data_IF_133332131490
#
_entry.id   IF_133332131490
#
_cell.length_a   1.000
_cell.length_b   1.000
_cell.length_c   1.000
_cell.angle_alpha   90.00
_cell.angle_beta   90.00
_cell.angle_gamma   90.00
#
_symmetry.space_group_name_H-M   'P 1'
#
loop_
_entity.id
_entity.type
_entity.pdbx_description
1 polymer ?
#
# COMPACT_ATOMS: atom_id res chain seq x y z
N UNK A 1 9.69 -8.89 -10.05
CA UNK A 1 10.50 -8.12 -10.79
C UNK A 1 10.61 -6.64 -10.34
N UNK A 2 12.08 -6.09 -10.29
CA UNK A 2 12.43 -4.80 -9.72
C UNK A 2 12.37 -3.84 -10.65
N UNK A 3 11.88 -3.13 -10.85
CA UNK A 3 12.22 -1.56 -11.74
C UNK A 3 12.39 -0.25 -10.96
N UNK A 4 13.24 0.68 -11.60
CA UNK A 4 13.23 1.96 -11.02
C UNK A 4 13.12 2.96 -12.00
N UNK A 5 12.15 4.30 -11.58
CA UNK A 5 11.80 4.87 -12.91
C UNK A 5 12.90 5.86 -12.73
N UNK A 6 13.46 7.02 -12.86
CA UNK A 6 14.02 8.20 -12.93
C UNK A 6 13.81 9.44 -13.24
N UNK A 7 13.66 10.32 -12.46
CA UNK A 7 13.54 11.58 -13.08
C UNK A 7 12.22 12.12 -13.87
N UNK A 8 11.06 10.79 -13.26
CA UNK A 8 9.38 10.95 -13.86
C UNK A 8 8.57 12.14 -12.67
N UNK A 9 7.62 11.60 -12.42
CA UNK A 9 6.84 12.29 -10.61
C UNK A 9 8.06 13.18 -9.73
N UNK A 10 8.99 12.06 -9.63
CA UNK A 10 10.32 11.91 -8.53
C UNK A 10 11.34 11.89 -9.50
N UNK A 11 12.14 11.98 -8.26
CA UNK A 11 13.92 11.48 -8.70
C UNK A 11 13.92 10.63 -8.77
N UNK A 12 13.21 8.98 -7.93
CA UNK A 12 13.54 8.18 -7.94
C UNK A 12 12.16 7.38 -7.56
N UNK A 13 11.85 6.29 -8.68
CA UNK A 13 10.26 5.24 -7.85
C UNK A 13 10.70 4.08 -8.26
N UNK A 14 10.96 3.42 -7.48
CA UNK A 14 11.78 2.09 -7.10
C UNK A 14 9.84 1.05 -6.79
N UNK A 15 10.63 0.24 -7.80
CA UNK A 15 9.11 -0.60 -7.71
C UNK A 15 9.51 -1.68 -7.58
N UNK A 16 8.84 -3.03 -7.04
CA UNK A 16 8.84 -4.18 -6.94
C UNK A 16 7.66 -4.98 -6.87
N UNK A 17 7.11 -5.80 -8.16
CA UNK A 17 5.62 -6.41 -8.15
C UNK A 17 6.14 -7.75 -8.30
N UNK A 18 5.76 -9.18 -7.87
CA UNK A 18 5.32 -10.17 -7.85
C UNK A 18 4.36 -11.16 -8.59
N UNK A 19 3.91 -11.81 -9.42
CA UNK A 19 3.21 -12.81 -9.71
C UNK A 19 2.15 -13.16 -8.20
N UNK A 20 1.13 -13.68 -8.25
CA UNK A 20 0.32 -14.18 -7.03
C UNK A 20 0.35 -12.71 -6.19
N UNK A 21 -0.21 -13.35 -4.72
CA UNK A 21 -0.47 -13.22 -3.45
C UNK A 21 1.03 -12.89 -2.32
N UNK A 22 2.00 -13.10 -3.11
CA UNK A 22 3.21 -12.43 -2.52
C UNK A 22 3.72 -11.47 -1.71
N UNK A 23 3.19 -10.65 -1.60
CA UNK A 23 3.27 -9.37 -1.13
C UNK A 23 4.59 -9.06 -0.33
N UNK A 24 4.98 -10.29 0.92
CA UNK A 24 5.74 -10.12 1.64
C UNK A 24 7.21 -10.57 0.95
N UNK A 25 7.37 -11.21 0.35
CA UNK A 25 8.58 -11.34 -1.05
C UNK A 25 8.67 -9.98 -1.47
N UNK A 26 7.56 -9.33 -2.46
CA UNK A 26 7.85 -8.71 -3.29
C UNK A 26 8.28 -6.95 -2.19
N UNK A 27 7.71 -6.72 -0.98
CA UNK A 27 8.37 -5.95 0.43
C UNK A 27 9.31 -6.19 0.19
N UNK A 28 10.22 -7.27 1.03
CA UNK A 28 11.87 -7.86 1.13
C UNK A 28 12.36 -7.68 -0.42
N UNK A 29 11.82 -7.49 -1.44
CA UNK A 29 12.99 -7.27 -3.05
C UNK A 29 12.75 -5.99 -2.86
N UNK A 30 11.77 -4.78 -2.42
CA UNK A 30 11.96 -3.13 -2.66
C UNK A 30 12.85 -2.64 -1.32
N UNK A 31 12.64 -3.25 -0.54
CA UNK A 31 13.90 -2.98 0.79
C UNK A 31 14.98 -2.62 0.89
N UNK A 32 15.48 -4.08 0.63
CA UNK A 32 16.63 -4.45 -0.13
C UNK A 32 17.09 -3.78 -0.98
N UNK A 33 16.68 -3.74 -1.93
CA UNK A 33 16.98 -2.72 -3.17
C UNK A 33 17.27 -1.17 -2.84
N UNK A 34 16.40 -0.88 -2.09
CA UNK A 34 16.24 0.61 -1.06
C UNK A 34 17.68 0.96 -0.49
N UNK A 35 17.84 -0.12 0.31
CA UNK A 35 18.68 0.35 1.37
C UNK A 35 20.33 -0.32 0.68
N UNK A 36 20.01 -1.27 -0.79
CA UNK A 36 21.35 -0.95 -1.75
C UNK A 36 21.40 0.44 -1.98
N UNK A 37 20.82 1.21 -2.40
CA UNK A 37 20.44 2.42 -3.07
C UNK A 37 21.14 3.50 -1.99
N UNK A 38 20.23 3.74 -0.88
CA UNK A 38 20.88 4.51 -0.19
C UNK A 38 22.14 4.51 0.27
N UNK A 39 22.75 3.52 0.59
CA UNK A 39 24.38 3.05 0.98
C UNK A 39 25.22 3.54 -0.23
N UNK A 40 24.57 3.70 -1.56
CA UNK A 40 25.16 4.01 -2.89
C UNK A 40 24.76 5.58 -2.91
N UNK A 41 24.23 5.82 -1.97
CA UNK A 41 23.83 7.60 -2.69
C UNK A 41 24.98 7.73 -1.43
N UNK A 42 25.05 7.33 -0.14
CA UNK A 42 25.64 8.10 0.78
C UNK A 42 27.06 7.87 0.86
N UNK A 43 28.01 6.85 -0.57
CA UNK A 43 29.15 7.22 -0.61
C UNK A 43 29.72 7.86 -2.19
N UNK A 44 28.20 8.48 -2.86
CA UNK A 44 28.57 9.62 -3.84
C UNK A 44 28.80 10.89 -3.32
N UNK A 45 29.61 11.15 -3.26
CA UNK A 45 30.06 12.89 -3.26
C UNK A 45 29.19 13.48 -3.61
N UNK A 46 28.06 13.53 -4.30
CA UNK A 46 27.07 14.40 -4.66
C UNK A 46 25.81 14.55 -3.69
N UNK A 47 25.47 13.23 -3.36
CA UNK A 47 24.87 12.78 -2.02
C UNK A 47 24.95 12.00 -1.22
N UNK A 48 25.69 12.64 0.02
CA UNK A 48 26.07 12.14 1.26
C UNK A 48 25.03 11.94 1.99
N UNK A 49 23.70 12.79 2.20
CA UNK A 49 23.18 12.34 3.18
C UNK A 49 22.07 11.24 2.64
N UNK A 50 21.84 10.73 1.20
CA UNK A 50 21.47 9.87 0.77
C UNK A 50 19.72 10.69 0.69
N UNK A 51 18.40 9.83 0.81
CA UNK A 51 17.42 10.23 0.20
C UNK A 51 16.65 11.18 1.01
N UNK A 52 15.81 12.63 1.28
CA UNK A 52 15.35 13.65 1.55
C UNK A 52 14.82 13.35 2.30
N UNK A 53 14.94 13.23 3.18
CA UNK A 53 14.19 12.47 5.09
C UNK A 53 13.91 13.92 5.73
N UNK A 54 12.80 14.22 6.50
CA UNK A 54 12.78 14.67 7.42
C UNK A 54 12.11 13.80 8.69
N UNK A 55 13.15 14.37 10.09
CA UNK A 55 12.24 13.68 11.01
C UNK A 55 10.87 13.66 11.54
N UNK A 56 9.89 14.68 11.36
CA UNK A 56 8.85 14.80 11.23
C UNK A 56 7.43 14.51 10.15
N UNK A 57 8.15 14.65 8.90
CA UNK A 57 7.68 14.45 8.20
C UNK A 57 7.55 13.14 7.40
N UNK A 58 8.82 12.30 7.49
CA UNK A 58 8.98 10.84 6.83
C UNK A 58 10.32 11.05 5.40
N UNK A 59 10.14 10.62 4.52
CA UNK A 59 10.58 10.54 3.35
C UNK A 59 9.92 11.89 2.49
N UNK A 60 10.72 12.46 1.90
CA UNK A 60 10.43 13.64 1.35
C UNK A 60 9.82 13.64 -0.66
N UNK A 61 8.77 14.01 -0.78
CA UNK A 61 8.64 13.54 -2.15
C UNK A 61 8.01 15.16 -2.67
N UNK A 62 8.19 15.42 -4.42
CA UNK A 62 7.16 16.41 -4.94
C UNK A 62 6.10 16.35 -4.87
N UNK A 63 4.98 15.64 -4.37
CA UNK A 63 3.64 15.59 -4.16
C UNK A 63 3.64 15.68 -2.44
N UNK A 64 3.02 16.57 -2.10
CA UNK A 64 2.21 16.59 -0.06
C UNK A 64 1.32 15.00 0.34
N UNK A 65 0.98 14.50 -0.80
CA UNK A 65 0.47 13.02 -0.88
C UNK A 65 1.17 12.17 -0.22
N UNK A 66 2.46 12.52 -1.18
CA UNK A 66 3.41 11.29 -0.99
C UNK A 66 4.42 11.38 0.07
N UNK A 67 4.37 11.58 0.96
CA UNK A 67 5.50 11.69 2.21
C UNK A 67 5.19 10.92 3.12
N UNK A 68 6.26 10.94 4.11
CA UNK A 68 5.78 9.67 5.25
C UNK A 68 6.89 8.36 4.81
N UNK A 69 6.01 7.16 4.97
CA UNK A 69 7.17 6.15 4.18
C UNK A 69 7.52 6.30 2.78
N UNK A 70 6.49 7.33 2.13
CA UNK A 70 6.32 7.55 0.73
C UNK A 70 5.74 5.86 -0.36
N UNK A 71 5.65 4.87 0.55
CA UNK A 71 5.33 3.61 -0.20
C UNK A 71 3.44 3.55 -0.33
N UNK A 72 3.57 2.82 -1.38
CA UNK A 72 2.63 2.69 -1.94
C UNK A 72 2.54 0.86 -2.67
N UNK A 73 1.61 0.25 -1.72
CA UNK A 73 1.63 -1.43 -1.41
C UNK A 73 0.17 -1.43 -2.31
N UNK A 74 0.13 -2.67 -3.42
CA UNK A 74 -1.20 -2.77 -4.16
C UNK A 74 -1.27 -3.70 -4.40
N UNK A 75 -2.19 -4.84 -4.66
CA UNK A 75 -2.51 -5.90 -4.95
C UNK A 75 -3.85 -5.74 -6.21
N UNK A 76 -3.77 -6.58 -7.53
CA UNK A 76 -5.21 -6.45 -8.55
C UNK A 76 -5.35 -8.05 -7.89
N UNK A 77 -7.07 -8.30 -7.69
CA UNK A 77 -7.75 -9.47 -7.33
C UNK A 77 -8.95 -9.60 -8.01
N UNK A 78 -9.70 -10.52 -8.22
CA UNK A 78 -10.60 -10.66 -8.67
C UNK A 78 -11.83 -11.07 -7.53
N UNK A 79 -12.70 -10.51 -7.81
CA UNK A 79 -13.88 -9.87 -6.51
C UNK A 79 -15.27 -9.80 -7.64
N UNK A 80 -15.55 -10.48 -8.42
CA UNK A 80 -16.47 -10.63 -9.56
C UNK A 80 -18.23 -10.29 -8.69
N UNK A 81 -18.31 -11.09 -7.67
CA UNK A 81 -19.45 -11.34 -7.18
C UNK A 81 -19.85 -10.11 -6.24
N UNK A 82 -18.62 -9.58 -5.34
CA UNK A 82 -18.40 -8.70 -4.28
C UNK A 82 -18.11 -7.03 -5.46
N UNK A 83 -17.92 -7.20 -6.31
CA UNK A 83 -18.26 -5.74 -7.43
C UNK A 83 -19.32 -5.82 -8.29
N UNK A 84 -20.33 -7.12 -8.19
CA UNK A 84 -21.34 -6.84 -9.08
C UNK A 84 -22.70 -6.93 -8.23
N UNK A 85 -22.25 -7.53 -7.37
CA UNK A 85 -23.51 -7.22 -5.93
C UNK A 85 -23.23 -6.73 -4.69
N UNK A 86 -21.98 -6.07 -4.52
CA UNK A 86 -21.74 -5.76 -3.10
C UNK A 86 -20.94 -4.38 -3.24
N UNK A 87 -21.15 -3.76 -4.41
CA UNK A 87 -20.42 -2.23 -4.46
C UNK A 87 -19.91 -1.50 -3.69
N UNK A 88 -21.24 -0.69 -3.24
CA UNK A 88 -21.20 0.19 -2.25
C UNK A 88 -20.62 -0.42 -1.12
N UNK A 89 -21.17 -1.44 -0.68
CA UNK A 89 -20.57 -2.07 0.36
C UNK A 89 -18.71 -2.01 0.61
N UNK A 90 -18.12 -2.55 -0.54
CA UNK A 90 -16.87 -2.21 -0.99
C UNK A 90 -16.49 -1.33 -0.36
N UNK A 91 -17.12 -0.61 -1.32
CA UNK A 91 -16.45 1.12 -1.45
C UNK A 91 -16.16 1.89 0.10
N UNK A 92 -17.58 1.72 1.27
CA UNK A 92 -17.62 2.17 2.46
C UNK A 92 -16.87 0.83 3.33
N UNK A 93 -16.34 -0.28 3.00
CA UNK A 93 -15.23 -1.13 3.93
C UNK A 93 -14.32 -0.57 3.41
N UNK A 94 -13.58 -0.34 2.15
CA UNK A 94 -12.44 0.27 2.16
C UNK A 94 -12.26 1.75 2.48
N UNK A 95 -13.25 2.85 2.51
CA UNK A 95 -13.04 3.68 2.70
C UNK A 95 -12.69 3.75 4.96
N UNK A 96 -13.57 2.67 5.77
CA UNK A 96 -13.36 2.40 6.76
C UNK A 96 -11.67 1.76 7.46
N UNK A 97 -11.35 0.93 5.87
CA UNK A 97 -10.21 0.36 6.58
C UNK A 97 -8.83 1.16 5.91
N UNK A 98 -9.09 2.75 5.38
CA UNK A 98 -8.37 3.56 4.50
C UNK A 98 -7.27 2.74 3.42
N UNK A 99 -7.95 2.05 2.71
CA UNK A 99 -7.65 1.22 1.66
C UNK A 99 -8.15 2.24 0.74
N UNK A 100 -7.76 1.74 -0.89
CA UNK A 100 -8.54 2.40 -1.77
C UNK A 100 -9.07 1.19 -2.55
N UNK A 101 -10.17 0.96 -3.51
CA UNK A 101 -10.49 -0.02 -4.17
C UNK A 101 -10.57 0.64 -5.92
N UNK A 102 -9.88 0.29 -6.82
CA UNK A 102 -10.09 0.95 -8.00
C UNK A 102 -10.57 -0.06 -9.03
N UNK A 103 -10.88 0.01 -10.44
CA UNK A 103 -11.48 -0.75 -11.47
C UNK A 103 -9.63 -0.95 -11.98
N UNK A 104 -9.69 -1.89 -12.45
CA UNK A 104 -8.34 -2.79 -12.73
C UNK A 104 -7.89 -2.14 -13.95
N UNK A 105 -7.15 -1.46 -14.98
CA UNK A 105 -7.09 -0.92 -16.15
C UNK A 105 -5.90 -1.76 -16.85
N UNK A 106 -6.18 -2.70 -17.90
CA UNK A 106 -5.28 -3.56 -18.26
C UNK A 106 -4.41 -2.26 -19.17
N UNK A 107 -3.08 -2.68 -19.67
CA UNK A 107 -2.47 -2.03 -20.32
C UNK A 107 -2.96 -1.41 -22.30
N UNK A 108 -4.14 -2.03 -22.17
CA UNK A 108 -4.70 -2.18 -23.73
C UNK A 108 -6.02 -2.40 -23.62
N UNK A 109 -6.81 -2.40 -22.32
CA UNK A 109 -8.56 -3.16 -22.42
C UNK A 109 -9.23 -1.84 -21.77
N UNK A 110 -10.55 -1.93 -21.88
CA UNK A 110 -11.65 -1.27 -21.08
C UNK A 110 -11.34 -2.22 -19.49
N UNK A 111 -11.80 -1.54 -18.99
CA UNK A 111 -12.28 -1.80 -16.80
C UNK A 111 -12.30 -3.21 -17.07
N UNK A 112 -11.53 -4.15 -16.29
CA UNK A 112 -11.47 -5.32 -16.33
C UNK A 112 -12.83 -5.31 -15.35
N UNK A 113 -14.05 -6.08 -16.05
CA UNK A 113 -15.20 -6.76 -14.65
C UNK A 113 -15.05 -7.46 -14.37
N UNK A 114 -15.25 -7.62 -12.91
CA UNK A 114 -14.92 -8.27 -11.40
C UNK A 114 -13.45 -8.40 -11.28
N UNK A 115 -12.43 -7.07 -11.38
CA UNK A 115 -11.10 -7.27 -11.25
C UNK A 115 -11.22 -5.68 -10.75
N UNK A 116 -10.34 -5.51 -9.70
CA UNK A 116 -10.15 -4.76 -8.89
C UNK A 116 -8.77 -4.52 -8.27
N UNK A 117 -8.18 -3.35 -8.22
CA UNK A 117 -6.73 -3.03 -8.14
C UNK A 117 -7.00 -2.32 -5.76
N UNK A 118 -6.58 -3.02 -4.98
CA UNK A 118 -7.13 -2.71 -3.72
C UNK A 118 -5.43 -1.83 -3.41
N UNK A 119 -5.29 -0.98 -2.39
CA UNK A 119 -4.30 -0.12 -2.14
C UNK A 119 -4.29 0.53 -0.81
N UNK A 120 -3.44 0.73 -0.44
CA UNK A 120 -3.13 1.80 0.92
C UNK A 120 -3.50 3.02 0.92
N UNK A 121 -4.24 4.18 1.89
CA UNK A 121 -4.65 5.12 1.24
C UNK A 121 -3.67 6.13 1.90
N UNK A 122 -3.39 5.50 3.14
CA UNK A 122 -1.98 6.75 4.06
C UNK A 122 -0.48 6.58 3.72
N UNK A 123 0.02 7.48 3.90
CA UNK A 123 2.00 6.87 4.02
C UNK A 123 2.30 7.58 5.33
N UNK A 124 1.74 8.24 5.48
CA UNK A 124 2.59 9.65 6.81
C UNK A 124 1.51 8.88 8.05
N UNK A 125 2.71 8.77 9.06
CA UNK A 125 1.72 8.52 10.79
C UNK A 125 1.78 6.99 10.90
N UNK A 126 2.20 6.43 9.11
CA UNK A 126 2.32 4.95 9.31
C UNK A 126 3.45 4.05 9.15
N UNK A 127 4.01 3.23 9.39
CA UNK A 127 5.08 1.85 9.02
C UNK A 127 4.88 1.67 8.02
N UNK A 128 5.70 1.32 7.13
CA UNK A 128 5.51 0.26 5.98
C UNK A 128 5.05 -1.09 5.90
N UNK A 129 5.55 -1.47 7.35
CA UNK A 129 5.48 -3.22 7.66
C UNK A 129 3.86 -3.10 8.13
N UNK A 130 3.20 -1.82 9.00
CA UNK A 130 1.81 -1.69 9.19
C UNK A 130 0.92 -1.70 7.83
N UNK A 131 1.47 -1.10 6.79
CA UNK A 131 1.16 -0.76 5.56
C UNK A 131 0.78 -2.19 4.73
N UNK A 132 1.82 -2.77 4.71
CA UNK A 132 1.84 -4.09 4.07
C UNK A 132 0.90 -4.97 4.58
N UNK A 133 0.70 -4.90 5.96
CA UNK A 133 -0.17 -6.08 6.68
C UNK A 133 -1.42 -5.64 6.81
N UNK A 134 -1.84 -4.54 6.81
CA UNK A 134 -2.90 -3.85 6.52
C UNK A 134 -3.41 -4.07 4.88
N UNK A 135 -2.82 -4.47 4.05
CA UNK A 135 -3.42 -4.73 2.44
C UNK A 135 -3.19 -6.18 2.91
N UNK A 136 -2.40 -6.86 3.14
CA UNK A 136 -2.83 -8.51 3.37
C UNK A 136 -4.09 -9.04 4.03
N UNK A 137 -3.97 -8.14 5.50
CA UNK A 137 -5.08 -8.92 6.01
C UNK A 137 -6.80 -8.71 5.42
N UNK A 138 -6.48 -7.08 4.75
CA UNK A 138 -7.84 -6.40 3.91
C UNK A 138 -8.20 -7.10 2.84
N UNK A 139 -7.18 -7.79 2.06
CA UNK A 139 -6.89 -8.56 0.94
C UNK A 139 -7.68 -10.15 1.44
N UNK A 140 -6.99 -11.02 2.22
CA UNK A 140 -7.62 -12.01 2.99
C UNK A 140 -8.85 -11.86 3.19
N UNK A 141 -9.42 -10.74 4.12
CA UNK A 141 -11.25 -10.46 4.38
C UNK A 141 -11.99 -10.75 2.92
N UNK A 142 -11.25 -9.90 1.68
CA UNK A 142 -12.09 -9.75 0.83
C UNK A 142 -12.26 -11.05 -0.28
N UNK A 143 -10.82 -11.49 -0.21
CA UNK A 143 -11.10 -13.10 -0.59
C UNK A 143 -11.84 -14.23 -0.36
N UNK A 144 -11.93 -14.00 0.89
CA UNK A 144 -12.85 -14.78 2.21
C UNK A 144 -14.23 -14.61 1.79
N UNK A 145 -14.38 -13.18 1.64
CA UNK A 145 -15.95 -12.67 1.57
C UNK A 145 -15.94 -13.18 0.20
N UNK A 146 -15.45 -13.35 -1.15
CA UNK A 146 -16.10 -13.83 -2.47
C UNK A 146 -16.03 -14.85 -2.24
N UNK A 147 -15.36 -15.82 -1.74
CA UNK A 147 -15.62 -16.95 -1.36
C UNK A 147 -17.12 -17.51 -0.97
N UNK A 148 -17.28 -16.98 -0.15
CA UNK A 148 -18.72 -16.98 1.10
C UNK A 148 -20.01 -16.38 -0.04
N UNK A 149 -19.43 -15.80 -1.06
CA UNK A 149 -20.74 -14.94 -2.01
C UNK A 149 -20.71 -16.31 -3.40
N UNK A 150 -19.63 -17.12 -3.32
CA UNK A 150 -19.76 -18.43 -4.34
C UNK A 150 -20.56 -19.50 -3.95
N UNK A 151 -20.42 -19.82 -2.74
CA UNK A 151 -21.16 -20.73 -1.31
C UNK A 151 -22.80 -20.16 -1.31
N UNK A 152 -22.85 -19.19 -1.59
CA UNK A 152 -24.19 -18.38 -1.17
C UNK A 152 -24.35 -18.13 -0.02
N UNK A 153 -23.44 -18.03 0.76
CA UNK A 153 -23.33 -16.92 1.67
C UNK A 153 -23.56 -15.62 1.90
N UNK A 154 -23.40 -15.14 2.85
CA UNK A 154 -23.86 -13.62 3.05
C UNK A 154 -22.62 -12.36 2.39
N UNK A 155 -21.42 -12.98 2.44
CA UNK A 155 -20.26 -12.36 1.39
C UNK A 155 -19.44 -11.15 2.97
N UNK A 156 -19.15 -10.31 1.65
CA UNK A 156 -18.69 -9.20 2.73
C UNK A 156 -19.20 -8.62 3.94
N UNK A 157 -18.85 -8.71 4.53
CA UNK A 157 -19.40 -8.00 6.16
C UNK A 157 -19.60 -6.44 6.67
N UNK A 158 -20.03 -5.53 7.49
CA UNK A 158 -19.55 -4.45 7.71
C UNK A 158 -18.39 -4.55 8.18
N UNK A 159 -17.23 -3.87 8.35
CA UNK A 159 -16.10 -3.77 9.33
C UNK A 159 -16.61 -3.48 10.44
N UNK A 160 -16.18 -3.99 11.90
CA UNK A 160 -16.14 -3.24 13.11
C UNK A 160 -15.73 -1.71 12.87
N UNK A 161 -16.71 -1.22 14.04
CA UNK A 161 -16.06 0.15 14.34
C UNK A 161 -14.73 0.17 14.61
N UNK A 162 -13.80 1.27 13.68
CA UNK A 162 -12.78 1.22 13.99
C UNK A 162 -12.61 2.02 14.79
N UNK A 163 -11.33 1.18 15.73
CA UNK A 163 -10.82 1.38 17.46
C UNK A 163 -10.46 2.90 16.96
N UNK A 164 -10.42 3.71 18.01
CA UNK A 164 -9.79 5.12 18.11
C UNK A 164 -8.79 5.23 17.73
N UNK A 165 -7.67 6.27 16.80
CA UNK A 165 -6.26 6.22 16.41
C UNK A 165 -5.68 6.41 17.64
N UNK A 166 -4.80 5.14 17.43
CA UNK A 166 -3.88 5.33 18.64
C UNK A 166 -3.04 6.44 18.62
N UNK A 167 -3.81 7.32 19.84
CA UNK A 167 -2.94 9.15 19.72
C UNK A 167 -1.30 8.36 19.77
N UNK A 168 -0.21 9.24 19.01
CA UNK A 168 0.59 8.87 19.43
C UNK A 168 1.51 9.28 20.57
N UNK A 169 2.05 8.15 21.85
CA UNK A 169 2.39 8.72 22.27
C UNK A 169 3.15 9.18 22.15
N UNK A 170 3.57 10.49 23.06
CA UNK A 170 4.89 11.09 22.90
C UNK A 170 5.87 10.27 23.34
N UNK A 171 7.34 10.11 22.96
CA UNK A 171 7.99 9.94 22.78
C UNK A 171 8.62 10.13 24.20
N UNK A 172 8.57 8.76 25.20
CA UNK A 172 8.94 8.86 26.93
C UNK A 172 10.52 8.44 26.59
N UNK A 173 10.91 9.07 27.13
CA UNK A 173 12.72 8.40 27.57
C UNK A 173 13.76 8.72 26.12
N UNK A 174 14.16 9.95 26.72
CA UNK A 174 15.62 10.28 26.26
C UNK A 174 15.87 11.39 27.25
N UNK A 175 16.30 11.12 28.68
CA UNK A 175 16.37 12.13 29.56
C UNK A 175 17.22 11.34 30.06
N UNK A 176 19.05 11.94 30.30
CA UNK A 176 20.63 12.25 30.71
C UNK A 176 21.21 11.17 29.46
#
# INVERSE_FOLDING_TARGET
TLAVWVNEEEHLRAVAARQGGDLKGAFKQLTDALDDMAASFRRHKDCPQGFAFSQRLGYLTSCPSNIGTAMRVSAIVKLPLITSRQNSLLMDWCLRRRITARSAIGENRPQMEGVVEISNRDRLGVSENETVNLLINSLAALVHAERLLEHGGAGLQPPPLASPMRTAEPASGAAA
#
